data_IF_971149287918
#
_entry.id   IF_971149287918
#
_cell.length_a   1.000
_cell.length_b   1.000
_cell.length_c   1.000
_cell.angle_alpha   90.00
_cell.angle_beta   90.00
_cell.angle_gamma   90.00
#
_symmetry.space_group_name_H-M   'P 1'
#
loop_
_entity.id
_entity.type
_entity.pdbx_description
1 polymer ?
#
# COMPACT_ATOMS: atom_id res chain seq x y z
N UNK A 1 52.17 -17.19 6.26
CA UNK A 1 51.38 -16.49 4.99
C UNK A 1 49.76 -16.76 4.97
N UNK A 2 49.07 -15.67 5.09
CA UNK A 2 47.65 -15.73 5.40
C UNK A 2 46.83 -16.78 4.26
N UNK A 3 46.35 -17.13 5.63
CA UNK A 3 44.92 -17.53 4.99
C UNK A 3 43.54 -16.98 4.73
N UNK A 4 43.56 -17.05 2.85
CA UNK A 4 41.98 -16.31 2.58
C UNK A 4 41.25 -17.19 2.74
N UNK A 5 40.47 -17.26 3.75
CA UNK A 5 38.68 -17.56 3.65
C UNK A 5 38.45 -17.48 2.51
N UNK A 6 37.93 -17.56 1.72
CA UNK A 6 36.80 -17.33 0.43
C UNK A 6 35.48 -16.70 1.28
N UNK A 7 35.31 -15.15 1.41
CA UNK A 7 33.86 -14.85 1.91
C UNK A 7 32.77 -15.19 1.09
N UNK A 8 32.00 -16.07 1.52
CA UNK A 8 30.52 -16.78 1.37
C UNK A 8 29.89 -15.60 0.54
N UNK A 9 30.26 -15.82 -1.22
CA UNK A 9 29.02 -14.49 -1.72
C UNK A 9 27.19 -14.85 -1.43
N UNK A 10 27.18 -14.09 -0.06
CA UNK A 10 25.45 -13.89 0.22
C UNK A 10 24.35 -14.28 -1.52
N UNK A 11 23.90 -15.17 -1.53
CA UNK A 11 23.05 -15.54 -2.82
C UNK A 11 22.48 -14.22 -3.11
N UNK A 12 22.64 -13.48 -3.99
CA UNK A 12 21.51 -12.35 -4.46
C UNK A 12 19.80 -12.91 -4.31
N UNK A 13 19.95 -12.65 -3.28
CA UNK A 13 18.15 -12.70 -2.81
C UNK A 13 17.26 -12.39 -4.21
N UNK A 14 15.92 -13.32 -3.98
CA UNK A 14 15.21 -12.56 -5.72
C UNK A 14 14.77 -11.48 -6.03
N UNK A 15 15.30 -11.47 -7.21
CA UNK A 15 15.69 -9.62 -7.90
C UNK A 15 14.13 -9.02 -7.47
N UNK A 16 14.50 -8.10 -7.04
CA UNK A 16 13.00 -6.75 -7.24
C UNK A 16 12.53 -6.92 -8.64
N UNK A 17 10.99 -6.86 -8.57
CA UNK A 17 10.46 -7.10 -9.20
C UNK A 17 9.99 -8.60 -9.81
N UNK A 18 11.04 -9.55 -9.45
CA UNK A 18 10.48 -10.88 -10.15
C UNK A 18 9.41 -11.60 -10.34
N UNK A 19 8.74 -11.73 -10.87
CA UNK A 19 7.14 -12.48 -10.96
C UNK A 19 6.93 -13.63 -10.65
N UNK A 20 6.14 -14.20 -9.72
CA UNK A 20 6.06 -15.63 -9.25
C UNK A 20 5.98 -16.55 -10.75
N UNK A 21 6.24 -17.34 -10.89
CA UNK A 21 6.29 -18.30 -12.36
C UNK A 21 4.92 -18.98 -12.66
N UNK A 22 4.67 -19.77 -11.47
CA UNK A 22 3.76 -20.49 -11.13
C UNK A 22 2.32 -19.69 -11.51
N UNK A 23 2.58 -18.42 -10.73
CA UNK A 23 1.26 -17.35 -10.81
C UNK A 23 0.70 -16.69 -12.07
N UNK A 24 2.19 -16.71 -12.48
CA UNK A 24 1.88 -16.21 -13.91
C UNK A 24 1.11 -16.84 -14.75
N UNK A 25 2.09 -17.65 -15.12
CA UNK A 25 1.28 -18.86 -16.31
C UNK A 25 -0.18 -19.48 -16.06
N UNK A 26 -1.11 -19.26 -14.50
CA UNK A 26 -2.50 -19.36 -14.26
C UNK A 26 -2.88 -17.93 -14.47
N UNK A 27 -1.95 -17.31 -14.40
CA UNK A 27 -3.40 -16.07 -14.94
C UNK A 27 -3.43 -16.05 -16.46
N UNK A 28 -2.35 -16.18 -16.83
CA UNK A 28 -2.24 -16.41 -18.60
C UNK A 28 -3.00 -17.36 -18.68
N UNK A 29 -3.09 -18.61 -18.13
CA UNK A 29 -4.03 -19.77 -18.77
C UNK A 29 -5.67 -19.10 -18.51
N UNK A 30 -5.70 -18.78 -17.45
CA UNK A 30 -7.46 -18.28 -16.85
C UNK A 30 -7.98 -17.30 -17.87
N UNK A 31 -6.79 -16.06 -18.43
CA UNK A 31 -7.58 -15.59 -19.22
C UNK A 31 -7.45 -15.73 -20.42
N UNK A 32 -7.20 -16.94 -20.85
CA UNK A 32 -6.89 -17.49 -22.36
C UNK A 32 -8.24 -17.95 -22.60
N UNK A 33 -8.46 -18.67 -21.51
CA UNK A 33 -9.88 -19.61 -21.07
C UNK A 33 -11.31 -19.12 -20.91
N UNK A 34 -10.76 -17.85 -20.26
CA UNK A 34 -12.13 -16.70 -20.05
C UNK A 34 -12.18 -16.24 -21.53
N UNK A 35 -11.15 -15.79 -22.51
CA UNK A 35 -11.61 -15.00 -23.63
C UNK A 35 -12.06 -16.03 -24.75
N UNK A 36 -11.53 -17.56 -24.46
CA UNK A 36 -12.57 -18.45 -25.44
C UNK A 36 -13.84 -18.90 -24.90
N UNK A 37 -13.98 -18.84 -23.27
CA UNK A 37 -15.39 -19.27 -22.58
C UNK A 37 -16.29 -17.64 -23.63
N UNK A 38 -16.01 -16.52 -23.56
CA UNK A 38 -16.47 -15.39 -24.25
C UNK A 38 -16.38 -15.98 -26.08
N UNK A 39 -15.93 -15.73 -26.24
CA UNK A 39 -16.36 -16.16 -27.84
C UNK A 39 -17.50 -17.70 -28.06
N UNK A 40 -18.10 -18.02 -27.02
CA UNK A 40 -19.33 -18.96 -27.21
C UNK A 40 -20.50 -17.79 -27.22
N UNK A 41 -20.25 -16.71 -26.08
CA UNK A 41 -21.30 -15.81 -26.07
C UNK A 41 -21.50 -14.58 -26.84
N UNK A 42 -20.32 -14.42 -27.95
CA UNK A 42 -19.95 -13.78 -29.01
C UNK A 42 -19.04 -13.13 -29.81
N UNK A 43 -18.52 -12.45 -30.68
CA UNK A 43 -17.62 -12.24 -31.28
C UNK A 43 -15.99 -11.53 -30.23
N UNK A 44 -16.15 -10.98 -29.53
CA UNK A 44 -15.50 -10.01 -29.01
C UNK A 44 -14.63 -10.54 -27.68
N UNK A 45 -14.61 -12.08 -27.58
CA UNK A 45 -13.78 -12.83 -27.00
C UNK A 45 -14.24 -12.32 -25.02
N UNK A 46 -13.18 -12.21 -24.87
CA UNK A 46 -13.19 -11.54 -22.85
C UNK A 46 -14.47 -11.04 -22.52
N UNK A 47 -14.31 -9.61 -24.08
CA UNK A 47 -15.12 -8.35 -23.54
C UNK A 47 -16.40 -8.97 -23.69
N UNK A 48 -17.12 -10.73 -24.82
CA UNK A 48 -18.59 -10.39 -24.46
C UNK A 48 -18.89 -11.77 -23.35
N UNK A 49 -17.63 -12.55 -22.92
CA UNK A 49 -17.56 -12.94 -21.57
C UNK A 49 -17.91 -11.89 -20.46
N UNK A 50 -17.27 -11.05 -20.02
CA UNK A 50 -17.57 -9.84 -19.03
C UNK A 50 -18.65 -9.28 -19.22
N UNK A 51 -19.42 -8.72 -20.94
CA UNK A 51 -20.88 -8.40 -20.78
C UNK A 51 -22.32 -9.22 -20.61
N UNK A 52 -21.90 -10.50 -20.34
CA UNK A 52 -22.65 -11.89 -19.99
C UNK A 52 -22.61 -11.99 -18.92
N UNK A 53 -21.69 -11.64 -17.90
CA UNK A 53 -21.98 -11.49 -16.66
C UNK A 53 -22.10 -10.72 -16.11
N UNK A 54 -22.41 -9.13 -16.73
CA UNK A 54 -22.55 -7.88 -16.17
C UNK A 54 -24.31 -8.10 -16.13
N UNK A 55 -24.54 -8.71 -16.92
CA UNK A 55 -26.44 -9.20 -16.95
C UNK A 55 -26.39 -10.60 -16.11
N UNK A 56 -26.10 -11.49 -16.20
CA UNK A 56 -26.50 -12.85 -15.65
C UNK A 56 -25.76 -13.02 -13.97
N UNK A 57 -24.89 -12.24 -13.71
CA UNK A 57 -24.28 -12.56 -12.38
C UNK A 57 -23.74 -10.95 -11.96
N UNK A 58 -24.60 -9.97 -11.69
CA UNK A 58 -24.55 -8.18 -11.61
C UNK A 58 -23.31 -8.75 -10.21
N UNK A 59 -23.54 -9.26 -9.07
CA UNK A 59 -23.08 -8.84 -7.68
C UNK A 59 -21.62 -9.46 -7.85
N UNK A 60 -21.27 -10.47 -8.31
CA UNK A 60 -19.91 -10.80 -9.22
C UNK A 60 -19.54 -9.79 -9.90
N UNK A 61 -19.96 -8.97 -11.23
CA UNK A 61 -19.31 -8.43 -11.76
C UNK A 61 -19.40 -6.82 -10.78
N UNK A 62 -19.99 -5.67 -10.10
CA UNK A 62 -20.03 -5.27 -8.92
C UNK A 62 -18.76 -5.07 -8.25
N UNK A 63 -18.22 -6.17 -7.91
CA UNK A 63 -16.74 -6.54 -7.00
C UNK A 63 -15.36 -6.33 -8.17
N UNK A 64 -16.05 -6.97 -9.44
CA UNK A 64 -14.96 -6.75 -10.25
C UNK A 64 -14.34 -4.79 -10.69
N UNK A 65 -16.16 -4.39 -10.70
CA UNK A 65 -15.93 -2.98 -11.48
C UNK A 65 -15.10 -2.11 -9.95
N UNK A 66 -15.57 -2.59 -8.55
CA UNK A 66 -15.33 -1.95 -7.36
C UNK A 66 -13.69 -2.04 -7.22
N UNK A 67 -13.02 -3.04 -8.47
CA UNK A 67 -11.58 -3.12 -8.15
C UNK A 67 -10.94 -2.48 -8.68
N UNK A 68 -11.30 -1.92 -10.07
CA UNK A 68 -10.86 -1.63 -11.28
C UNK A 68 -11.15 0.22 -10.87
N UNK A 69 -11.98 0.15 -10.13
CA UNK A 69 -12.13 1.96 -9.96
C UNK A 69 -10.77 2.36 -9.32
N UNK A 70 -9.98 3.60 -9.58
CA UNK A 70 -8.75 4.23 -8.80
C UNK A 70 -9.13 3.99 -7.50
N UNK A 71 -8.79 3.71 -6.48
CA UNK A 71 -8.93 3.47 -4.78
C UNK A 71 -8.00 5.01 -4.29
N UNK A 72 -7.18 5.40 -5.24
CA UNK A 72 -6.17 6.29 -4.96
C UNK A 72 -6.22 7.38 -6.09
N UNK A 73 -6.34 8.91 -5.99
CA UNK A 73 -6.12 9.71 -6.84
C UNK A 73 -4.29 10.07 -7.37
N UNK A 74 -3.96 9.30 -7.88
CA UNK A 74 -2.74 9.02 -8.96
C UNK A 74 -2.41 10.46 -9.58
N UNK A 75 -1.65 11.50 -8.38
CA UNK A 75 -1.06 12.24 -8.92
C UNK A 75 0.23 12.49 -10.23
N UNK A 76 -0.54 11.95 -11.39
CA UNK A 76 0.09 11.62 -12.54
C UNK A 76 -0.65 12.34 -13.45
N UNK A 77 -0.43 13.85 -13.24
CA UNK A 77 -1.01 14.63 -14.26
C UNK A 77 -1.04 15.90 -13.44
N UNK A 78 -0.12 16.82 -13.57
CA UNK A 78 -0.23 18.68 -13.33
C UNK A 78 -0.49 19.20 -11.90
N UNK A 79 -1.88 18.56 -11.59
CA UNK A 79 -1.96 18.62 -9.72
C UNK A 79 -1.54 17.98 -9.05
N UNK A 80 -0.37 18.56 -8.35
CA UNK A 80 0.20 18.35 -7.29
C UNK A 80 -0.76 18.21 -6.17
N UNK A 81 -0.71 17.38 -5.68
CA UNK A 81 -1.63 17.20 -4.68
C UNK A 81 -1.26 17.79 -3.44
N UNK A 82 -1.07 18.42 -3.13
CA UNK A 82 -0.79 20.27 -2.30
C UNK A 82 -1.06 19.52 -0.43
N UNK A 83 -0.21 18.61 0.05
CA UNK A 83 -0.90 18.28 1.16
C UNK A 83 -0.22 19.67 2.12
N UNK A 84 -1.35 20.13 2.54
CA UNK A 84 -1.48 21.13 3.23
C UNK A 84 -0.48 20.75 4.89
N UNK A 85 0.76 20.47 5.41
CA UNK A 85 0.39 20.23 6.40
C UNK A 85 0.86 21.46 7.42
N UNK A 86 -0.05 21.55 8.35
CA UNK A 86 -0.26 22.61 9.38
C UNK A 86 0.76 22.02 10.59
N UNK A 87 1.79 22.65 10.91
CA UNK A 87 2.14 22.64 12.54
C UNK A 87 2.06 23.63 13.10
N UNK A 88 1.48 23.54 14.38
CA UNK A 88 1.18 24.15 15.75
C UNK A 88 2.36 24.11 16.73
N UNK A 89 3.24 24.90 16.54
CA UNK A 89 4.22 25.23 17.98
C UNK A 89 3.49 25.78 18.98
N UNK A 90 3.14 24.68 19.97
CA UNK A 90 2.95 25.38 21.46
C UNK A 90 3.81 25.60 22.69
N UNK A 91 3.85 26.94 23.07
CA UNK A 91 5.05 26.86 24.10
C UNK A 91 4.58 26.08 25.61
N UNK A 92 5.46 25.34 26.21
CA UNK A 92 5.22 24.88 27.11
C UNK A 92 5.44 25.55 28.70
N UNK A 93 4.38 26.09 28.85
CA UNK A 93 3.98 26.93 30.33
C UNK A 93 5.49 26.49 31.58
N UNK A 94 6.33 26.34 32.11
CA UNK A 94 6.77 26.04 33.02
C UNK A 94 6.06 25.87 34.27
N UNK A 95 5.90 24.76 34.98
CA UNK A 95 5.48 24.56 36.18
C UNK A 95 5.50 25.48 37.17
N UNK A 96 4.88 26.43 37.57
CA UNK A 96 5.78 27.73 38.47
C UNK A 96 6.42 26.71 39.92
N UNK A 97 7.51 26.57 40.08
CA UNK A 97 8.31 26.59 40.93
C UNK A 97 7.27 26.99 42.46
N UNK A 98 7.09 26.18 43.51
CA UNK A 98 6.71 26.37 44.76
C UNK A 98 7.45 26.67 45.27
N UNK A 99 7.84 28.23 45.73
CA UNK A 99 8.55 28.46 46.59
C UNK A 99 8.36 28.05 47.62
N UNK A 100 8.96 27.22 48.77
CA UNK A 100 8.66 26.91 49.82
C UNK A 100 9.38 27.79 50.77
N UNK A 101 8.51 28.44 51.53
CA UNK A 101 8.94 29.66 52.25
C UNK A 101 8.35 29.32 53.36
N UNK A 102 9.44 28.50 54.08
CA UNK A 102 9.64 27.96 55.53
C UNK A 102 10.96 28.27 56.25
N UNK A 103 11.61 29.63 55.77
CA UNK A 103 12.78 29.69 56.29
C UNK A 103 12.15 31.27 56.98
N UNK A 104 12.02 31.36 58.23
CA UNK A 104 12.14 32.29 59.11
C UNK A 104 11.00 32.18 60.62
N UNK A 105 11.92 32.29 61.74
CA UNK A 105 11.25 31.87 63.17
C UNK A 105 12.02 30.61 62.97
N UNK A 106 12.66 30.33 63.90
CA UNK A 106 13.30 30.65 65.69
C UNK A 106 14.48 30.73 65.89
N UNK A 107 14.98 31.38 65.61
CA UNK A 107 16.23 31.68 67.18
C UNK A 107 15.78 32.10 67.90
N UNK A 108 15.85 32.06 69.43
CA UNK A 108 16.00 32.64 70.85
C UNK A 108 14.88 31.45 71.39
N UNK A 109 15.10 30.85 72.41
CA UNK A 109 15.52 30.57 73.55
C UNK A 109 16.04 29.41 73.96
#
# INVERSE_FOLDING_TARGET
MTNEQSMSVRRRGRPKGSLNKNTKLLKDALLTAATKAGDHYGHDGLVSYLKYHAVNNPVSFFSLLAKVLPLQVSGEGESNVKTVSRVEIVPVVPKATITDDRKTSVLDV
#
